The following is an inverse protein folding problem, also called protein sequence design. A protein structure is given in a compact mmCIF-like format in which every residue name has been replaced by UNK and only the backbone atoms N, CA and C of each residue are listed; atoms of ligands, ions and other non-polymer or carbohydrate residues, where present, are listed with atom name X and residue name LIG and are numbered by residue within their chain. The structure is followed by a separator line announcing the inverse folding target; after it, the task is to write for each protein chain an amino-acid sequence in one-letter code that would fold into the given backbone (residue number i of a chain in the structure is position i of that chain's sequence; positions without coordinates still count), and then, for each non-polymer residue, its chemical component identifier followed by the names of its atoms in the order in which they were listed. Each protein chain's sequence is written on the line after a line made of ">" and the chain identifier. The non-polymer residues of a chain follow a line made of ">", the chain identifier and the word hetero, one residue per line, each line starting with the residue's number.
data_IF_491700201348
#
_entry.id   IF_491700201348
#
_cell.length_a   1.000
_cell.length_b   1.000
_cell.length_c   1.000
_cell.angle_alpha   90.00
_cell.angle_beta   90.00
_cell.angle_gamma   90.00
#
_symmetry.space_group_name_H-M   'P 1'
#
loop_
_entity.id
_entity.type
_entity.pdbx_description
1 polymer ?
#
# COMPACT_ATOMS: atom_id res chain seq x y z
N UNK A 1 -27.22 65.68 -16.39
CA UNK A 1 -27.30 66.16 -15.02
C UNK A 1 -27.41 65.00 -14.22
N UNK A 2 -26.76 64.93 -13.18
CA UNK A 2 -26.51 64.66 -12.24
C UNK A 2 -25.37 64.35 -11.10
N UNK A 3 -25.38 63.76 -9.73
CA UNK A 3 -24.87 64.50 -9.33
C UNK A 3 -23.67 63.24 -8.17
N UNK A 4 -22.25 64.07 -8.39
CA UNK A 4 -21.42 62.86 -7.80
C UNK A 4 -21.60 63.45 -6.54
N UNK A 5 -21.58 61.69 -5.51
CA UNK A 5 -21.46 61.89 -4.33
C UNK A 5 -20.08 61.55 -3.94
N UNK A 6 -19.13 62.67 -3.34
CA UNK A 6 -17.15 62.40 -2.72
C UNK A 6 -17.75 61.61 -1.71
N UNK A 7 -17.61 60.68 -1.04
CA UNK A 7 -17.56 60.14 0.06
C UNK A 7 -16.29 60.16 0.70
N UNK A 8 -15.67 61.23 1.65
CA UNK A 8 -14.30 61.16 2.05
C UNK A 8 -14.05 60.58 3.15
N UNK A 9 -13.20 59.05 3.52
CA UNK A 9 -13.03 58.72 4.66
C UNK A 9 -11.85 58.80 5.74
N UNK A 10 -11.85 59.58 6.14
CA UNK A 10 -10.72 59.74 6.81
C UNK A 10 -10.10 58.53 7.96
N UNK A 11 -8.42 58.74 7.77
CA UNK A 11 -7.97 57.64 8.33
C UNK A 11 -7.26 58.47 9.09
N UNK A 12 -7.65 57.92 10.59
CA UNK A 12 -7.05 58.02 11.60
C UNK A 12 -5.35 56.61 12.02
N UNK A 13 -4.43 57.35 11.94
CA UNK A 13 -3.57 56.66 12.28
C UNK A 13 -3.33 56.99 13.92
N UNK A 14 -3.62 55.63 14.59
CA UNK A 14 -3.43 55.20 15.87
C UNK A 14 -1.59 54.70 15.99
N UNK A 15 -0.54 55.28 16.45
CA UNK A 15 0.55 54.37 16.39
C UNK A 15 0.65 54.15 17.87
N UNK A 16 0.07 52.44 18.05
CA UNK A 16 0.68 51.82 18.86
C UNK A 16 1.99 51.33 19.29
N UNK A 17 2.91 51.53 20.24
CA UNK A 17 4.10 50.66 20.43
C UNK A 17 4.01 49.47 20.76
N UNK A 18 4.86 48.83 19.75
CA UNK A 18 5.06 46.82 20.38
C UNK A 18 6.17 47.30 21.14
N UNK A 19 5.85 46.67 22.17
CA UNK A 19 6.50 46.24 22.99
C UNK A 19 6.82 44.68 22.72
N UNK A 20 8.29 44.44 22.39
CA UNK A 20 8.33 42.69 21.73
C UNK A 20 8.47 41.67 22.37
N UNK A 21 7.34 41.07 22.65
CA UNK A 21 7.37 39.68 23.42
C UNK A 21 7.82 38.69 22.56
N UNK A 22 9.49 38.01 22.95
CA UNK A 22 9.93 36.94 22.29
C UNK A 22 9.30 36.29 22.61
N UNK A 23 8.61 35.32 21.60
CA UNK A 23 7.36 34.26 21.21
C UNK A 23 8.75 33.56 20.99
N UNK A 24 8.86 32.42 22.03
CA UNK A 24 9.76 31.12 21.51
C UNK A 24 8.90 29.81 20.82
N UNK A 25 9.03 29.68 19.36
CA UNK A 25 7.74 29.02 19.00
C UNK A 25 7.59 27.44 19.88
N UNK A 26 6.81 27.16 20.29
CA UNK A 26 6.43 26.13 21.00
C UNK A 26 6.22 24.88 19.91
N UNK A 27 7.44 24.25 19.85
CA UNK A 27 7.01 22.64 18.64
C UNK A 27 5.51 22.81 18.88
N UNK A 28 5.26 22.17 17.78
CA UNK A 28 3.60 22.07 17.11
C UNK A 28 3.80 20.72 17.79
N UNK A 29 2.69 20.01 18.59
CA UNK A 29 2.41 18.67 18.73
C UNK A 29 2.87 17.88 18.12
N UNK A 30 3.55 16.89 17.53
CA UNK A 30 3.54 16.06 16.72
C UNK A 30 2.52 14.86 16.85
N UNK A 31 1.62 15.07 16.19
CA UNK A 31 0.61 14.27 16.31
C UNK A 31 0.50 12.59 15.97
N UNK A 32 1.16 11.37 16.93
CA UNK A 32 1.54 10.90 16.90
C UNK A 32 0.07 9.94 15.98
N UNK A 33 0.23 9.53 14.32
CA UNK A 33 -0.79 8.96 14.02
C UNK A 33 -1.07 7.71 14.66
N UNK A 34 -2.30 7.17 15.21
CA UNK A 34 -2.80 6.41 15.89
C UNK A 34 -2.72 5.05 15.24
N UNK A 35 -2.12 3.87 15.63
CA UNK A 35 -1.80 2.66 14.68
C UNK A 35 -3.23 1.95 14.01
N UNK A 36 -4.37 2.28 14.11
CA UNK A 36 -5.70 2.30 13.70
C UNK A 36 -5.50 2.93 12.20
N UNK A 37 -4.91 4.66 11.68
CA UNK A 37 -5.05 4.65 10.66
C UNK A 37 -3.52 4.02 9.94
N UNK A 38 -2.38 3.16 10.34
CA UNK A 38 -2.02 2.06 9.26
C UNK A 38 -2.76 0.90 9.25
N UNK A 39 -3.88 0.46 9.35
CA UNK A 39 -4.62 -0.75 9.30
C UNK A 39 -6.16 -0.28 8.30
N UNK A 40 -6.46 0.72 7.98
CA UNK A 40 -7.29 1.50 7.20
C UNK A 40 -6.87 2.57 6.11
N UNK A 41 -5.40 2.60 6.01
CA UNK A 41 -4.75 3.39 4.89
C UNK A 41 -3.38 2.71 4.25
N UNK A 42 -3.25 1.44 4.55
CA UNK A 42 -2.19 0.96 4.21
C UNK A 42 -1.28 2.05 3.19
N UNK A 43 -1.67 2.72 2.14
CA UNK A 43 -1.00 2.96 1.36
C UNK A 43 -1.16 4.73 2.58
N UNK A 44 -0.45 5.09 3.30
CA UNK A 44 -0.13 6.50 3.18
C UNK A 44 0.75 6.94 2.34
N UNK A 45 0.62 8.16 1.27
CA UNK A 45 1.41 8.54 0.27
C UNK A 45 2.74 8.59 0.68
N UNK A 46 3.16 8.72 2.08
CA UNK A 46 4.58 8.98 2.39
C UNK A 46 5.94 8.15 3.08
N UNK A 47 4.90 6.79 2.80
CA UNK A 47 6.05 5.71 3.36
C UNK A 47 6.73 5.18 2.40
N UNK A 48 7.59 5.61 1.66
CA UNK A 48 7.88 4.46 0.29
C UNK A 48 8.53 3.36 1.34
N UNK A 49 8.75 2.28 1.28
CA UNK A 49 9.18 1.04 1.99
C UNK A 49 11.13 1.02 1.81
N UNK A 50 11.65 0.77 2.48
CA UNK A 50 13.14 0.49 2.64
C UNK A 50 13.75 -0.40 2.09
N UNK A 51 13.83 -1.02 1.13
CA UNK A 51 14.74 -2.13 0.56
C UNK A 51 16.10 -1.71 0.46
N UNK A 52 16.92 -3.70 1.21
CA UNK A 52 18.35 -3.42 0.67
C UNK A 52 18.96 -3.33 -0.31
N UNK A 53 18.12 -4.05 -1.14
CA UNK A 53 18.25 -3.98 -2.91
C UNK A 53 17.86 -2.81 -3.29
N UNK A 54 18.91 -1.73 -3.79
CA UNK A 54 18.84 -0.23 -4.33
C UNK A 54 18.27 -0.15 -5.93
N UNK A 55 17.57 -1.35 -6.10
CA UNK A 55 17.39 -1.81 -7.58
C UNK A 55 15.89 -1.81 -7.17
N UNK A 56 15.32 -1.78 -6.04
CA UNK A 56 13.72 -1.99 -5.36
C UNK A 56 13.23 -0.63 -4.71
N UNK A 57 14.64 0.37 -4.26
CA UNK A 57 14.20 1.73 -4.48
C UNK A 57 12.92 2.28 -5.14
N UNK A 58 12.17 2.81 -4.24
CA UNK A 58 10.86 3.39 -4.91
C UNK A 58 9.72 2.51 -4.95
N UNK A 59 10.03 1.51 -5.11
CA UNK A 59 8.60 0.06 -5.32
C UNK A 59 7.92 0.08 -3.88
N UNK A 60 6.40 0.50 -4.60
CA UNK A 60 5.30 -0.22 -2.85
C UNK A 60 4.76 -1.34 -3.73
N UNK A 61 3.74 -2.18 -2.50
CA UNK A 61 2.93 -3.15 -2.96
C UNK A 61 1.92 -2.46 -2.43
N UNK A 62 0.97 -2.67 -2.76
CA UNK A 62 -0.25 -2.75 -2.06
C UNK A 62 -1.10 -4.35 -2.51
N UNK A 63 -1.99 -4.70 -1.27
CA UNK A 63 -3.10 -5.86 -1.52
C UNK A 63 -3.95 -5.80 -1.18
N UNK A 64 -4.72 -6.43 -1.96
CA UNK A 64 -6.65 -6.24 -1.68
C UNK A 64 -6.44 -7.96 -1.62
N UNK A 65 -7.86 -8.32 -1.07
CA UNK A 65 -8.04 -9.73 -0.44
C UNK A 65 -9.43 -9.57 -0.47
N UNK A 66 -10.07 -10.30 -1.19
CA UNK A 66 -12.05 -10.52 -1.54
C UNK A 66 -12.56 -11.40 -1.72
N UNK A 67 -13.41 -11.75 -0.86
CA UNK A 67 -13.81 -11.17 0.26
C UNK A 67 -12.39 -11.42 2.03
N UNK A 68 -13.03 -10.49 2.86
CA UNK A 68 -11.52 -10.46 4.23
C UNK A 68 -12.36 -10.97 4.51
N UNK A 69 -13.68 -11.30 4.83
CA UNK A 69 -14.63 -12.69 5.96
C UNK A 69 -14.86 -13.82 4.64
N UNK A 70 -14.22 -15.05 4.80
CA UNK A 70 -14.29 -15.86 3.89
C UNK A 70 -15.25 -16.91 4.42
N UNK A 71 -16.18 -17.21 3.70
CA UNK A 71 -17.38 -18.28 3.76
C UNK A 71 -17.06 -19.55 3.32
N UNK A 72 -16.39 -20.37 3.99
CA UNK A 72 -15.86 -22.19 3.38
C UNK A 72 -17.03 -22.36 3.31
N UNK A 73 -17.72 -22.43 3.08
CA UNK A 73 -19.33 -23.20 2.63
C UNK A 73 -19.63 -22.58 0.85
N UNK A 74 -19.57 -21.02 1.11
CA UNK A 74 -19.68 -20.36 -0.36
C UNK A 74 -18.54 -20.48 -1.26
N UNK A 75 -17.33 -20.07 -0.56
CA UNK A 75 -16.22 -19.76 -1.23
C UNK A 75 -15.27 -20.52 -1.29
N UNK A 76 -15.01 -20.96 -2.73
CA UNK A 76 -14.15 -22.49 -3.03
C UNK A 76 -12.69 -21.57 -3.11
N UNK A 77 -12.60 -20.08 -3.91
CA UNK A 77 -11.68 -19.64 -4.26
C UNK A 77 -11.41 -18.17 -3.42
N UNK A 78 -10.10 -17.43 -3.11
CA UNK A 78 -10.22 -16.40 -2.24
C UNK A 78 -9.35 -15.40 -3.63
N UNK A 79 -10.06 -14.29 -3.96
CA UNK A 79 -9.59 -13.22 -5.18
C UNK A 79 -8.50 -12.46 -4.45
N UNK A 80 -7.11 -12.17 -4.87
CA UNK A 80 -6.17 -11.84 -4.71
C UNK A 80 -5.44 -11.10 -5.80
N UNK A 81 -5.49 -9.33 -5.32
CA UNK A 81 -5.19 -8.45 -6.31
C UNK A 81 -3.80 -7.41 -5.57
N UNK A 82 -2.92 -7.95 -6.34
CA UNK A 82 -1.58 -7.18 -6.42
C UNK A 82 -1.34 -6.40 -6.60
N UNK A 83 -1.02 -4.46 -6.56
CA UNK A 83 -0.71 -3.59 -7.10
C UNK A 83 1.23 -3.36 -7.10
N UNK A 84 2.22 -3.76 -7.72
CA UNK A 84 3.26 -3.06 -7.81
C UNK A 84 3.09 -1.70 -8.73
N UNK A 85 3.65 -0.69 -7.40
CA UNK A 85 4.19 0.79 -7.91
C UNK A 85 5.46 0.99 -8.12
N UNK A 86 5.51 1.95 -8.83
CA UNK A 86 6.82 2.84 -8.90
C UNK A 86 6.53 4.01 -8.73
N UNK A 87 6.77 4.22 -7.14
CA UNK A 87 6.65 5.47 -6.05
C UNK A 87 7.84 6.15 -6.85
N UNK A 88 9.13 6.05 -7.98
CA UNK A 88 10.30 7.19 -7.34
C UNK A 88 10.26 7.69 -9.47
N UNK A 89 11.19 8.96 -9.48
CA UNK A 89 10.98 9.43 -10.35
C UNK A 89 12.00 8.87 -11.53
N UNK A 90 12.44 7.69 -11.37
CA UNK A 90 13.29 7.15 -12.32
C UNK A 90 12.54 5.24 -12.62
N UNK A 91 12.58 4.92 -13.88
CA UNK A 91 12.04 3.41 -14.03
C UNK A 91 12.99 2.79 -13.36
N UNK A 92 12.14 1.43 -13.13
CA UNK A 92 12.76 0.55 -12.59
C UNK A 92 12.62 -0.66 -13.20
N UNK A 93 13.64 -1.51 -13.49
CA UNK A 93 13.65 -2.75 -14.29
C UNK A 93 13.69 -4.11 -13.31
N UNK A 94 12.46 -4.90 -13.24
CA UNK A 94 13.04 -6.20 -13.02
C UNK A 94 13.01 -7.55 -13.83
N UNK A 95 14.48 -7.98 -13.34
CA UNK A 95 14.38 -9.42 -14.59
C UNK A 95 13.63 -11.09 -13.80
N UNK A 96 13.10 -11.47 -14.56
CA UNK A 96 12.54 -12.76 -14.13
C UNK A 96 13.02 -13.62 -14.76
N UNK A 97 13.47 -14.92 -14.16
CA UNK A 97 13.93 -16.18 -15.23
C UNK A 97 12.86 -16.76 -15.78
N UNK A 98 11.83 -16.91 -15.47
CA UNK A 98 10.53 -17.72 -15.62
C UNK A 98 9.27 -17.23 -15.94
N UNK A 99 8.41 -17.57 -16.08
CA UNK A 99 7.29 -16.72 -16.60
C UNK A 99 6.61 -16.51 -15.16
N UNK A 100 7.24 -16.71 -13.77
CA UNK A 100 6.47 -16.33 -12.58
C UNK A 100 6.93 -15.06 -12.33
N UNK A 101 5.97 -14.21 -11.93
CA UNK A 101 6.10 -13.06 -11.16
C UNK A 101 5.89 -12.65 -9.56
N UNK A 102 4.69 -13.55 -9.41
CA UNK A 102 4.40 -13.14 -7.88
C UNK A 102 4.13 -14.91 -7.45
N UNK A 103 4.08 -15.40 -6.03
CA UNK A 103 3.99 -16.22 -5.43
C UNK A 103 2.79 -15.94 -4.67
N UNK A 104 1.76 -16.52 -3.88
CA UNK A 104 0.64 -16.26 -2.99
C UNK A 104 1.20 -17.94 -2.06
N UNK A 105 1.25 -17.25 -0.79
CA UNK A 105 0.99 -18.64 0.17
C UNK A 105 -0.55 -17.91 1.22
N UNK A 106 -1.34 -19.14 1.60
CA UNK A 106 -2.11 -18.82 2.54
C UNK A 106 -1.52 -19.88 3.49
N UNK A 107 -0.93 -19.55 4.78
CA UNK A 107 -0.54 -19.86 6.15
C UNK A 107 -1.01 -19.51 7.07
N UNK A 108 -1.33 -20.46 7.81
CA UNK A 108 -1.69 -20.54 9.34
C UNK A 108 -1.17 -19.38 10.32
N UNK A 109 -2.00 -18.96 11.11
CA UNK A 109 -1.15 -18.09 12.34
C UNK A 109 -0.30 -18.87 13.35
N UNK A 110 0.05 -20.26 13.09
CA UNK A 110 1.27 -20.47 13.44
C UNK A 110 2.95 -20.22 12.19
N UNK A 111 2.11 -20.25 11.41
CA UNK A 111 3.46 -19.59 10.41
C UNK A 111 3.66 -20.85 8.65
N UNK A 112 2.88 -22.09 9.37
CA UNK A 112 2.43 -23.24 8.72
C UNK A 112 1.99 -22.43 7.06
N UNK A 113 2.19 -23.41 6.28
CA UNK A 113 1.92 -23.30 4.39
C UNK A 113 0.97 -24.13 4.36
N UNK A 114 -0.29 -23.77 3.95
CA UNK A 114 -1.04 -24.40 3.46
C UNK A 114 -1.48 -24.61 2.12
N UNK A 115 -1.30 -23.74 1.54
CA UNK A 115 -1.45 -23.67 0.10
C UNK A 115 -0.62 -22.47 -0.46
N UNK A 116 0.20 -23.21 -1.88
CA UNK A 116 0.69 -22.93 -2.62
C UNK A 116 -0.01 -22.03 -3.83
N UNK A 117 0.08 -20.52 -4.67
CA UNK A 117 -0.64 -20.47 -5.70
C UNK A 117 0.69 -21.38 -6.83
N UNK A 118 1.77 -21.73 -7.14
CA UNK A 118 2.34 -21.51 -7.83
C UNK A 118 1.80 -23.31 -8.21
N UNK A 119 1.42 -24.29 -6.92
CA UNK A 119 0.85 -25.70 -7.29
C UNK A 119 -0.09 -25.92 -8.18
N UNK A 120 -0.97 -24.90 -8.48
CA UNK A 120 -2.17 -24.84 -9.63
C UNK A 120 -1.71 -24.14 -10.54
N UNK A 121 -0.49 -23.85 -10.88
CA UNK A 121 0.13 -22.97 -12.11
C UNK A 121 1.05 -23.41 -12.76
N UNK A 122 0.73 -23.48 -14.29
CA UNK A 122 2.08 -23.78 -15.04
C UNK A 122 3.16 -22.99 -15.11
N UNK A 123 4.19 -23.11 -14.95
CA UNK A 123 5.30 -21.98 -14.64
C UNK A 123 6.44 -22.27 -15.97
N UNK A 124 6.43 -21.56 -17.20
CA UNK A 124 7.44 -21.54 -18.04
C UNK A 124 8.64 -21.20 -18.09
N UNK A 125 9.50 -21.78 -18.38
CA UNK A 125 11.08 -21.38 -18.48
C UNK A 125 11.44 -20.03 -18.99
N UNK A 126 10.51 -19.63 -19.81
CA UNK A 126 11.18 -18.06 -20.59
C UNK A 126 11.04 -16.87 -19.36
N UNK A 127 11.84 -16.53 -19.41
CA UNK A 127 12.67 -15.07 -18.85
C UNK A 127 11.56 -14.21 -19.37
N UNK A 128 11.55 -12.89 -18.78
CA UNK A 128 11.04 -11.60 -18.92
C UNK A 128 11.51 -10.50 -18.14
N UNK A 129 11.75 -9.54 -18.98
CA UNK A 129 11.87 -8.05 -18.12
C UNK A 129 10.85 -7.42 -18.03
N UNK A 130 10.56 -6.65 -16.72
CA UNK A 130 9.25 -5.90 -16.35
C UNK A 130 10.02 -4.44 -16.49
N UNK A 131 10.02 -3.09 -17.18
CA UNK A 131 9.92 -2.51 -16.65
C UNK A 131 9.02 -1.27 -16.00
N UNK A 132 9.08 -0.65 -15.38
CA UNK A 132 8.39 0.40 -14.77
C UNK A 132 8.91 1.81 -14.52
N UNK A 133 7.42 2.47 -15.64
CA UNK A 133 7.79 3.87 -15.19
C UNK A 133 7.59 4.23 -13.83
N UNK A 134 7.68 5.88 -14.19
CA UNK A 134 7.68 6.54 -12.75
C UNK A 134 6.44 6.79 -12.62
N UNK A 135 5.45 6.35 -11.83
CA UNK A 135 4.20 6.47 -11.25
C UNK A 135 3.23 5.34 -11.66
N UNK A 136 3.90 4.71 -12.57
CA UNK A 136 3.28 3.73 -13.44
C UNK A 136 2.76 2.21 -12.17
N UNK A 137 1.78 1.62 -12.67
CA UNK A 137 1.04 0.53 -11.54
C UNK A 137 0.89 -0.65 -12.39
N UNK A 138 1.75 -1.64 -11.98
CA UNK A 138 1.34 -2.98 -11.98
C UNK A 138 0.21 -3.69 -11.26
N UNK A 139 -0.95 -4.50 -12.08
CA UNK A 139 -1.61 -5.10 -10.97
C UNK A 139 -1.55 -6.68 -11.39
N UNK A 140 -2.03 -7.58 -10.80
CA UNK A 140 -1.58 -9.20 -10.81
C UNK A 140 -3.29 -9.43 -9.87
N UNK A 141 -4.11 -10.28 -10.75
CA UNK A 141 -5.19 -10.64 -10.27
C UNK A 141 -5.61 -11.89 -10.46
N UNK A 142 -5.02 -12.40 -8.98
CA UNK A 142 -4.89 -13.86 -9.30
C UNK A 142 -6.53 -14.68 -7.98
N UNK A 143 -6.68 -15.88 -8.21
CA UNK A 143 -7.28 -16.83 -7.17
C UNK A 143 -6.20 -17.72 -6.98
N UNK A 144 -6.88 -18.01 -5.37
CA UNK A 144 -5.90 -18.88 -4.46
C UNK A 144 -6.97 -19.76 -3.80
N UNK A 145 -7.07 -21.50 -3.88
CA UNK A 145 -7.84 -22.27 -2.88
C UNK A 145 -8.24 -22.22 -2.05
N UNK A 146 -9.29 -22.45 -1.49
CA UNK A 146 -9.24 -22.33 0.07
C UNK A 146 -9.62 -23.56 0.82
N UNK A 147 -9.41 -24.48 -0.05
CA UNK A 147 -9.81 -26.44 0.16
C UNK A 147 -9.17 -26.44 2.07
N UNK A 148 -8.10 -25.70 1.93
CA UNK A 148 -7.31 -26.48 3.35
C UNK A 148 -7.32 -25.37 4.24
N UNK A 149 -8.25 -24.56 4.17
CA UNK A 149 -8.82 -23.40 5.53
C UNK A 149 -10.06 -24.45 6.59
N UNK A 150 -9.43 -24.18 7.77
CA UNK A 150 -10.50 -24.52 8.70
C UNK A 150 -11.45 -23.56 9.31
N UNK A 151 -12.95 -23.46 9.96
CA UNK A 151 -13.68 -22.56 10.08
C UNK A 151 -13.18 -21.82 11.49
N UNK A 152 -13.75 -20.08 11.79
CA UNK A 152 -13.65 -19.67 12.67
C UNK A 152 -11.99 -19.36 13.28
N UNK A 153 -11.00 -19.29 12.15
CA UNK A 153 -9.66 -19.01 12.29
C UNK A 153 -9.16 -17.76 11.36
N UNK A 154 -8.33 -17.11 11.77
CA UNK A 154 -7.29 -16.09 10.93
C UNK A 154 -6.70 -16.79 10.17
N UNK A 155 -6.57 -16.39 8.95
CA UNK A 155 -5.04 -17.06 7.95
C UNK A 155 -4.55 -15.88 7.23
N UNK A 156 -3.66 -15.78 6.89
CA UNK A 156 -2.04 -14.85 6.37
C UNK A 156 -2.70 -15.19 5.08
N UNK A 157 -2.75 -13.99 3.90
CA UNK A 157 -2.47 -14.61 2.63
C UNK A 157 -0.79 -13.75 2.45
N UNK A 158 -0.27 -13.86 1.79
CA UNK A 158 1.30 -13.55 1.70
C UNK A 158 1.41 -13.11 0.25
N UNK A 159 1.63 -12.45 0.04
CA UNK A 159 2.38 -12.26 -1.49
C UNK A 159 3.90 -11.83 -1.69
N UNK A 160 4.60 -12.72 -2.63
CA UNK A 160 6.24 -12.24 -2.53
C UNK A 160 6.16 -12.02 -4.48
N UNK A 161 7.82 -11.50 -4.52
CA UNK A 161 8.17 -11.80 -5.91
C UNK A 161 9.13 -12.73 -5.64
N UNK A 162 9.14 -14.09 -6.14
CA UNK A 162 9.99 -15.36 -5.51
C UNK A 162 11.62 -14.87 -6.03
N UNK A 163 11.94 -13.83 -7.09
CA UNK A 163 12.92 -13.34 -7.66
C UNK A 163 13.55 -12.19 -6.99
N UNK A 164 12.65 -11.70 -6.11
CA UNK A 164 12.72 -10.40 -5.14
C UNK A 164 12.47 -10.35 -3.88
N UNK A 165 12.44 -11.30 -2.97
CA UNK A 165 12.26 -11.77 -1.43
C UNK A 165 11.54 -10.25 -0.41
N UNK A 166 12.36 -9.64 -0.54
CA UNK A 166 11.86 -8.24 -0.25
C UNK A 166 10.75 -7.52 -0.62
N UNK A 167 10.30 -7.76 -2.13
CA UNK A 167 9.33 -7.26 -2.66
C UNK A 167 8.17 -8.23 -1.72
N UNK A 168 7.70 -7.89 -0.96
CA UNK A 168 6.47 -9.08 0.28
C UNK A 168 5.42 -8.04 0.35
N UNK A 169 4.57 -8.57 0.78
CA UNK A 169 3.62 -8.22 1.44
C UNK A 169 2.41 -9.16 1.92
N UNK A 170 1.85 -9.28 3.30
CA UNK A 170 0.67 -9.69 3.70
C UNK A 170 -0.55 -9.03 4.34
N UNK A 171 -1.79 -9.69 4.44
CA UNK A 171 -2.35 -9.42 4.65
C UNK A 171 -3.40 -10.65 5.68
N UNK A 172 -4.28 -10.66 6.80
CA UNK A 172 -5.12 -11.30 7.46
C UNK A 172 -6.29 -10.73 6.48
N UNK A 173 -6.73 -12.31 6.83
CA UNK A 173 -8.50 -12.77 6.46
C UNK A 173 -9.17 -13.58 8.04
N UNK A 174 -10.61 -13.83 7.86
CA UNK A 174 -11.01 -14.46 8.64
C UNK A 174 -12.07 -15.50 7.89
N UNK A 175 -11.90 -16.80 8.19
CA UNK A 175 -12.66 -18.25 7.42
C UNK A 175 -13.68 -18.61 8.68
N UNK A 176 -14.66 -18.53 8.58
CA UNK A 176 -16.30 -18.51 8.40
C UNK A 176 -16.51 -20.15 8.43
N UNK A 177 -17.70 -20.46 8.94
CA UNK A 177 -18.36 -21.55 8.68
C UNK A 177 -19.06 -21.34 6.78
#
# INVERSE_FOLDING_TARGET
>A
MKRRLVLLVLMVFLAGAMVGQDVTPTPAPTRKRGWLSRILHPFSPNVVPQYKDPRLRGLALDLQITPQTVKLSEIRQLSVKVTLANLSKRPVTLDFPTTQRIEIYLTNSGGDVLTKWSENHAIGEKGATLLINPSERIEYNETISTRELTPNKVFIAEVFFPQFLELRIRQKFLAVP
#
